data_IF_452145694970
#
_entry.id   IF_452145694970
#
_cell.length_a   1.000
_cell.length_b   1.000
_cell.length_c   1.000
_cell.angle_alpha   90.00
_cell.angle_beta   90.00
_cell.angle_gamma   90.00
#
_symmetry.space_group_name_H-M   'P 1'
#
loop_
_entity.id
_entity.type
_entity.pdbx_description
1 polymer ?
#
# COMPACT_ATOMS: atom_id res chain seq x y z
N UNK A 1 3.97 -5.19 -23.11
CA UNK A 1 4.39 -4.13 -22.63
C UNK A 1 2.97 -3.67 -21.84
N UNK A 2 2.20 -4.73 -21.54
CA UNK A 2 0.51 -4.43 -20.99
C UNK A 2 0.64 -4.90 -19.63
N UNK A 3 2.05 -5.67 -19.28
CA UNK A 3 2.10 -6.42 -17.84
C UNK A 3 3.14 -5.83 -16.65
N UNK A 4 3.51 -4.44 -17.25
CA UNK A 4 4.45 -3.93 -16.37
C UNK A 4 3.64 -3.95 -14.78
N UNK A 5 2.37 -3.58 -14.68
CA UNK A 5 1.88 -3.49 -12.57
C UNK A 5 1.85 -4.69 -12.63
N UNK A 6 1.63 -5.71 -13.26
CA UNK A 6 1.79 -7.64 -12.45
C UNK A 6 3.38 -7.66 -12.59
N UNK A 7 4.43 -7.89 -13.26
CA UNK A 7 5.95 -7.85 -12.67
C UNK A 7 6.16 -6.60 -12.01
N UNK A 8 5.06 -5.64 -11.32
CA UNK A 8 5.75 -5.06 -9.87
C UNK A 8 4.37 -5.67 -9.22
N UNK A 9 3.70 -6.38 -9.21
CA UNK A 9 3.16 -6.74 -8.32
C UNK A 9 3.89 -8.35 -7.79
N UNK A 10 4.14 -8.89 -8.81
CA UNK A 10 5.39 -10.18 -8.66
C UNK A 10 6.57 -9.87 -7.66
N UNK A 11 6.98 -8.82 -8.46
CA UNK A 11 8.17 -8.32 -7.24
C UNK A 11 8.15 -8.45 -5.93
N UNK A 12 7.13 -7.24 -5.65
CA UNK A 12 6.43 -6.96 -4.52
C UNK A 12 6.34 -8.42 -3.57
N UNK A 13 5.61 -9.38 -4.29
CA UNK A 13 5.26 -10.72 -3.69
C UNK A 13 6.38 -11.47 -2.57
N UNK A 14 7.69 -11.11 -4.69
CA UNK A 14 8.78 -12.04 -3.78
C UNK A 14 9.47 -11.36 -2.56
N UNK A 15 9.31 -9.96 -2.83
CA UNK A 15 9.81 -9.16 -1.60
C UNK A 15 9.47 -9.35 -0.49
N UNK A 16 8.17 -9.09 -0.11
CA UNK A 16 7.15 -9.49 0.71
C UNK A 16 7.93 -10.53 1.44
N UNK A 17 7.66 -11.92 0.78
CA UNK A 17 8.23 -13.24 1.55
C UNK A 17 9.93 -13.09 1.76
N UNK A 18 10.36 -12.49 1.14
CA UNK A 18 12.18 -12.58 1.36
C UNK A 18 11.84 -11.69 2.80
N UNK A 19 11.83 -10.58 2.60
CA UNK A 19 11.34 -9.76 3.88
C UNK A 19 10.83 -10.38 5.50
N UNK A 20 9.56 -11.09 5.28
CA UNK A 20 9.01 -11.87 6.37
C UNK A 20 10.34 -12.78 7.00
N UNK A 21 10.67 -13.60 5.73
CA UNK A 21 11.83 -14.45 6.62
C UNK A 21 12.47 -13.54 7.40
N UNK A 22 13.26 -12.90 6.48
CA UNK A 22 14.62 -12.34 7.20
C UNK A 22 14.15 -11.49 8.31
N UNK A 23 12.80 -10.92 8.65
CA UNK A 23 12.02 -10.15 9.74
C UNK A 23 12.59 -10.82 11.17
N UNK A 24 12.02 -12.59 10.57
CA UNK A 24 11.50 -13.26 11.93
C UNK A 24 13.06 -13.43 12.19
N UNK A 25 13.71 -14.18 11.13
CA UNK A 25 15.15 -14.77 11.44
C UNK A 25 16.30 -13.46 12.18
N UNK A 26 16.01 -12.79 11.73
CA UNK A 26 16.72 -11.18 12.66
C UNK A 26 15.90 -10.66 13.50
N UNK A 27 14.58 -10.98 14.16
CA UNK A 27 14.27 -10.17 14.88
C UNK A 27 13.95 -8.76 14.96
N UNK A 28 14.53 -8.06 13.80
CA UNK A 28 13.92 -6.74 13.27
C UNK A 28 12.30 -6.40 13.12
N UNK A 29 11.83 -5.76 13.58
CA UNK A 29 10.58 -4.59 13.65
C UNK A 29 10.59 -4.14 12.53
N UNK A 30 11.12 -3.52 12.44
CA UNK A 30 11.40 -2.37 11.11
C UNK A 30 11.32 -3.38 9.63
N UNK A 31 12.10 -4.36 9.42
CA UNK A 31 12.00 -5.88 8.16
C UNK A 31 10.55 -6.19 8.54
N UNK A 32 10.03 -6.61 9.27
CA UNK A 32 8.50 -6.71 9.39
C UNK A 32 7.70 -5.45 9.10
N UNK A 33 7.11 -4.26 9.30
CA UNK A 33 6.81 -3.27 8.67
C UNK A 33 7.37 -3.30 7.86
N UNK A 34 8.49 -3.47 6.68
CA UNK A 34 8.83 -2.93 5.50
C UNK A 34 8.11 -4.50 4.62
N UNK A 35 7.84 -5.48 5.31
CA UNK A 35 7.43 -7.04 4.42
C UNK A 35 5.55 -6.72 4.55
N UNK A 36 5.44 -5.91 5.67
CA UNK A 36 3.90 -5.55 5.48
C UNK A 36 3.93 -4.80 4.30
N UNK A 37 4.40 -3.40 4.30
CA UNK A 37 4.24 -2.39 2.97
C UNK A 37 4.13 -3.53 1.83
N UNK A 38 5.46 -4.10 1.26
CA UNK A 38 5.59 -5.13 0.36
C UNK A 38 4.36 -5.64 -0.51
N UNK A 39 3.94 -6.05 0.77
CA UNK A 39 2.49 -7.59 1.01
C UNK A 39 1.37 -6.95 0.75
N UNK A 40 1.04 -5.40 0.89
CA UNK A 40 0.15 -4.96 0.68
C UNK A 40 -0.16 -4.38 -0.84
N UNK A 41 1.25 -3.78 -1.05
CA UNK A 41 1.22 -3.43 -2.55
C UNK A 41 1.11 -4.42 -3.61
N UNK A 42 1.63 -5.73 -3.72
CA UNK A 42 1.43 -6.85 -4.17
C UNK A 42 -0.35 -7.05 -4.04
N UNK A 43 -0.93 -7.01 -2.83
CA UNK A 43 -2.65 -7.59 -2.86
C UNK A 43 -3.39 -6.71 -3.30
N UNK A 44 -2.87 -5.08 -3.20
CA UNK A 44 -3.66 -3.76 -3.65
C UNK A 44 -3.30 -3.78 -5.34
N UNK A 45 -1.88 -3.85 -5.95
CA UNK A 45 -1.85 -4.32 -7.49
C UNK A 45 -2.85 -5.49 -8.03
N UNK A 46 -3.19 -6.90 -7.23
CA UNK A 46 -3.57 -7.93 -7.62
C UNK A 46 -5.22 -7.70 -7.70
N UNK A 47 -6.00 -6.66 -6.65
CA UNK A 47 -7.48 -6.46 -6.43
C UNK A 47 -7.81 -5.63 -7.60
N UNK A 48 -6.46 -4.94 -7.94
CA UNK A 48 -7.23 -3.80 -9.13
C UNK A 48 -7.04 -4.44 -10.32
N UNK A 49 -6.11 -5.29 -10.57
CA UNK A 49 -6.18 -6.14 -11.75
C UNK A 49 -7.24 -6.81 -12.02
N UNK A 50 -7.79 -8.05 -11.19
CA UNK A 50 -8.79 -9.04 -10.89
C UNK A 50 -9.72 -8.38 -10.58
N UNK A 51 -10.04 -7.17 -10.20
CA UNK A 51 -11.48 -6.06 -10.16
C UNK A 51 -11.73 -5.32 -11.69
N UNK A 52 -10.50 -5.34 -12.31
CA UNK A 52 -10.82 -4.53 -13.68
C UNK A 52 -11.35 -5.44 -14.29
N UNK A 53 -11.30 -6.80 -14.37
CA UNK A 53 -11.36 -8.24 -15.68
C UNK A 53 -13.09 -8.68 -14.65
N UNK A 54 -12.94 -8.56 -13.38
CA UNK A 54 -14.40 -8.97 -13.04
C UNK A 54 -15.56 -7.62 -13.76
N UNK A 55 -14.71 -6.75 -13.63
CA UNK A 55 -15.94 -5.71 -13.55
C UNK A 55 -16.57 -4.95 -15.45
N UNK A 56 -15.44 -5.93 -16.61
CA UNK A 56 -15.57 -6.29 -17.60
C UNK A 56 -16.68 -7.34 -17.89
N UNK A 57 -17.13 -7.96 -16.90
CA UNK A 57 -18.34 -8.87 -17.19
C UNK A 57 -19.68 -7.68 -17.06
N UNK A 58 -20.53 -7.91 -18.21
CA UNK A 58 -21.86 -7.64 -18.34
C UNK A 58 -22.55 -7.97 -17.10
N UNK A 59 -23.64 -7.08 -17.21
CA UNK A 59 -25.02 -7.73 -15.89
C UNK A 59 -25.26 -8.91 -16.71
N UNK A 60 -25.47 -9.51 -15.86
CA UNK A 60 -26.93 -11.13 -15.79
C UNK A 60 -27.92 -11.02 -14.80
N UNK A 61 -28.58 -12.22 -14.97
CA UNK A 61 -29.89 -12.63 -14.35
C UNK A 61 -29.94 -12.21 -12.59
N UNK A 62 -28.61 -12.21 -11.81
CA UNK A 62 -28.50 -12.27 -11.03
C UNK A 62 -27.90 -10.97 -10.59
N UNK A 63 -27.09 -10.05 -11.10
CA UNK A 63 -26.78 -8.81 -11.33
C UNK A 63 -26.65 -7.87 -11.98
N UNK A 64 -27.91 -7.38 -12.22
CA UNK A 64 -28.72 -6.14 -13.29
C UNK A 64 -27.51 -4.73 -13.71
N UNK A 65 -27.15 -4.60 -12.33
CA UNK A 65 -26.05 -3.49 -12.40
C UNK A 65 -24.73 -4.16 -12.65
N UNK A 66 -24.23 -5.17 -13.34
CA UNK A 66 -23.00 -5.56 -13.61
C UNK A 66 -22.11 -5.87 -11.87
N UNK A 67 -20.50 -6.29 -12.47
CA UNK A 67 -19.83 -6.67 -11.29
C UNK A 67 -19.07 -5.99 -10.78
N UNK A 68 -19.16 -4.21 -11.21
CA UNK A 68 -18.08 -3.29 -11.25
C UNK A 68 -17.67 -2.89 -9.33
N UNK A 69 -18.94 -3.77 -8.71
CA UNK A 69 -18.59 -3.47 -6.88
C UNK A 69 -17.74 -4.40 -6.41
N UNK A 70 -17.63 -5.31 -7.16
CA UNK A 70 -16.28 -6.71 -6.66
C UNK A 70 -15.04 -5.61 -5.98
N UNK A 71 -14.69 -5.10 -6.82
CA UNK A 71 -13.49 -4.21 -6.50
C UNK A 71 -13.32 -3.76 -4.96
N UNK A 72 -14.62 -2.73 -4.98
CA UNK A 72 -14.47 -2.34 -3.84
C UNK A 72 -14.67 -3.30 -2.71
N UNK A 73 -15.07 -4.48 -2.70
CA UNK A 73 -15.41 -5.24 -1.43
C UNK A 73 -14.11 -5.63 -1.43
N UNK A 74 -13.43 -6.42 -2.04
CA UNK A 74 -12.11 -6.94 -2.13
C UNK A 74 -11.16 -5.71 -1.73
N UNK A 75 -11.06 -4.13 -1.93
CA UNK A 75 -10.35 -3.15 -1.56
C UNK A 75 -11.07 -3.30 0.40
N UNK A 76 -12.06 -3.46 0.86
CA UNK A 76 -12.55 -3.41 2.17
C UNK A 76 -11.98 -4.84 2.74
N UNK A 77 -12.13 -5.99 2.24
CA UNK A 77 -11.64 -7.07 2.31
C UNK A 77 -9.62 -7.31 3.25
N UNK A 78 -9.04 -6.33 2.21
CA UNK A 78 -7.72 -6.04 2.22
C UNK A 78 -7.39 -4.79 3.16
N UNK A 79 -8.49 -4.12 3.14
CA UNK A 79 -7.92 -3.05 4.43
C UNK A 79 -8.00 -3.21 5.28
N UNK A 80 -9.07 -4.18 6.08
CA UNK A 80 -9.10 -4.98 7.35
C UNK A 80 -8.05 -5.51 7.63
N UNK A 81 -7.68 -6.51 6.72
CA UNK A 81 -6.52 -7.50 6.85
C UNK A 81 -5.04 -6.54 7.14
N UNK A 82 -4.95 -5.55 6.48
CA UNK A 82 -3.76 -5.03 6.85
C UNK A 82 -4.09 -3.96 7.54
N UNK A 83 -4.79 -3.34 8.12
CA UNK A 83 -5.05 -2.76 9.12
C UNK A 83 -4.85 -3.62 10.62
N UNK A 84 -5.74 -4.78 10.89
CA UNK A 84 -5.24 -5.58 11.74
C UNK A 84 -3.80 -5.99 12.07
N UNK A 85 -2.99 -6.58 10.61
CA UNK A 85 -1.77 -6.78 10.96
C UNK A 85 -0.40 -5.70 11.40
N UNK A 86 -0.84 -4.59 10.74
CA UNK A 86 -0.55 -3.25 11.14
C UNK A 86 -0.67 -2.80 12.65
N UNK A 87 -2.32 -3.12 13.11
CA UNK A 87 -2.24 -2.83 14.57
C UNK A 87 -1.32 -3.96 15.58
N UNK A 88 -1.55 -4.93 15.24
CA UNK A 88 -0.63 -6.14 16.01
C UNK A 88 1.19 -6.01 15.93
N UNK A 89 1.28 -5.53 14.78
CA UNK A 89 3.01 -4.77 14.72
C UNK A 89 3.48 -3.84 15.32
N UNK A 90 2.38 -2.66 15.10
CA UNK A 90 2.49 -1.72 16.03
C UNK A 90 2.54 -1.63 17.45
N UNK A 91 1.54 -2.59 18.29
CA UNK A 91 1.24 -3.33 19.75
C UNK A 91 2.85 -3.48 19.67
N UNK A 92 3.02 -4.53 19.49
CA UNK A 92 4.61 -4.83 19.57
C UNK A 92 5.60 -4.10 19.65
N UNK A 93 5.72 -3.27 18.35
CA UNK A 93 6.89 -2.52 18.40
C UNK A 93 6.85 -1.38 19.36
N UNK A 94 5.87 -0.95 19.96
CA UNK A 94 5.94 0.20 20.80
C UNK A 94 5.91 -0.53 21.98
N UNK A 95 5.46 -1.68 22.59
CA UNK A 95 6.29 -2.60 23.60
C UNK A 95 7.87 -3.00 23.64
N UNK A 96 8.07 -3.22 22.88
CA UNK A 96 9.74 -2.80 22.38
C UNK A 96 9.97 -2.12 22.47
N UNK A 97 9.90 -0.37 22.38
CA UNK A 97 10.66 0.83 22.17
C UNK A 97 10.73 0.54 24.00
N UNK A 98 9.56 0.10 24.77
CA UNK A 98 9.76 0.21 26.49
C UNK A 98 10.81 -0.40 26.71
N UNK A 99 10.90 -1.78 26.39
CA UNK A 99 11.80 -3.18 26.44
C UNK A 99 12.93 -2.69 25.99
N UNK A 100 13.66 -2.16 24.94
CA UNK A 100 14.64 -1.51 24.92
C UNK A 100 15.27 -0.25 25.58
N UNK A 101 14.25 0.80 26.43
CA UNK A 101 14.35 1.44 27.39
C UNK A 101 15.35 1.24 28.47
N UNK A 102 14.70 -0.10 29.22
CA UNK A 102 15.00 -0.92 30.50
C UNK A 102 16.37 -2.07 29.80
N UNK A 103 16.75 -1.61 28.60
CA UNK A 103 17.63 -2.78 27.97
C UNK A 103 17.48 -4.33 28.08
N UNK A 104 15.87 -4.16 27.67
CA UNK A 104 16.31 -5.73 28.04
C UNK A 104 15.54 -6.70 25.97
N UNK A 105 15.69 -5.59 25.35
CA UNK A 105 15.29 -6.10 24.29
C UNK A 105 17.18 -6.56 23.34
N UNK A 106 16.62 -7.65 22.44
CA UNK A 106 17.99 -8.29 21.72
C UNK A 106 17.87 -7.18 20.38
N UNK A 107 19.37 -6.99 20.07
CA UNK A 107 19.99 -6.44 19.56
C UNK A 107 19.57 -7.51 17.61
N UNK A 108 18.91 -6.97 16.76
CA UNK A 108 18.39 -7.62 15.23
C UNK A 108 20.05 -7.97 15.18
N UNK A 109 19.95 -9.20 14.31
CA UNK A 109 20.57 -9.87 14.06
C UNK A 109 21.12 -8.98 12.30
N UNK A 110 22.63 -9.30 12.27
CA UNK A 110 22.80 -8.16 10.97
C UNK A 110 22.19 -8.89 9.54
N UNK A 111 22.01 -9.81 9.75
CA UNK A 111 20.76 -10.43 8.32
C UNK A 111 19.91 -9.68 8.21
N UNK A 112 19.19 -8.68 8.98
CA UNK A 112 18.85 -7.42 8.73
C UNK A 112 18.85 -6.68 7.51
N UNK A 113 20.04 -5.99 7.72
CA UNK A 113 20.90 -4.96 6.76
C UNK A 113 20.93 -5.74 5.09
N UNK A 114 21.03 -7.08 5.12
CA UNK A 114 20.69 -7.52 3.71
C UNK A 114 19.19 -7.56 3.27
N UNK A 115 18.51 -7.59 4.32
CA UNK A 115 16.94 -7.68 4.12
C UNK A 115 16.80 -6.46 3.94
N UNK A 116 17.04 -4.92 4.28
CA UNK A 116 16.96 -3.96 4.22
C UNK A 116 17.50 -2.84 2.95
N UNK A 117 18.51 -3.71 2.84
CA UNK A 117 19.19 -3.07 1.24
C UNK A 117 18.94 -3.74 0.42
N UNK A 118 18.73 -4.62 0.32
CA UNK A 118 17.31 -6.04 -0.74
C UNK A 118 16.06 -5.07 -1.28
N UNK A 119 15.31 -5.10 -0.27
CA UNK A 119 14.36 -3.78 -0.39
C UNK A 119 14.57 -2.41 -0.81
N UNK A 120 15.99 -1.45 -0.22
CA UNK A 120 16.09 -0.46 -1.29
C UNK A 120 16.26 -0.60 -2.31
N UNK A 121 17.11 -1.45 -2.84
CA UNK A 121 17.40 -1.99 -4.54
C UNK A 121 16.08 -2.76 -5.33
N UNK A 122 15.15 -3.46 -4.48
CA UNK A 122 13.99 -3.96 -5.07
C UNK A 122 13.29 -2.96 -5.58
N UNK A 123 13.10 -1.69 -4.13
CA UNK A 123 12.20 -0.69 -4.38
C UNK A 123 12.75 0.33 -5.57
N UNK A 124 13.97 0.52 -5.91
CA UNK A 124 14.18 1.56 -6.77
C UNK A 124 14.58 1.23 -7.93
N UNK A 125 14.67 -0.18 -8.31
CA UNK A 125 14.52 -0.76 -9.60
C UNK A 125 13.36 -1.03 -10.44
N UNK A 126 11.93 -0.70 -9.03
CA UNK A 126 10.86 -0.85 -9.70
C UNK A 126 10.19 0.45 -9.94
N UNK A 127 10.97 1.63 -9.19
CA UNK A 127 10.52 3.00 -9.46
C UNK A 127 11.12 3.01 -11.22
N UNK A 128 12.35 2.34 -11.25
CA UNK A 128 13.06 2.88 -12.68
C UNK A 128 12.14 2.33 -13.71
N UNK A 129 12.36 1.12 -13.13
CA UNK A 129 11.44 0.30 -14.14
C UNK A 129 9.92 1.13 -14.67
N UNK A 130 9.12 1.07 -14.08
CA UNK A 130 7.72 1.65 -14.03
C UNK A 130 8.01 3.18 -14.43
N UNK A 131 8.80 3.69 -13.96
CA UNK A 131 9.17 5.49 -14.54
C UNK A 131 9.14 5.07 -16.25
N UNK A 132 10.20 4.31 -16.52
CA UNK A 132 10.70 3.96 -18.03
C UNK A 132 9.35 3.35 -18.56
N UNK A 133 8.36 2.83 -17.92
CA UNK A 133 7.31 2.60 -18.85
C UNK A 133 6.49 3.57 -19.32
N UNK A 134 6.19 3.62 -18.06
CA UNK A 134 4.67 5.35 -17.60
C UNK A 134 5.56 6.25 -18.55
N UNK A 135 7.01 7.11 -18.99
CA UNK A 135 6.76 8.00 -19.80
C UNK A 135 6.98 7.46 -21.17
N UNK A 136 7.36 5.99 -21.75
CA UNK A 136 7.11 5.67 -22.82
C UNK A 136 5.51 5.75 -23.22
N UNK A 137 4.52 5.03 -22.58
CA UNK A 137 3.34 5.22 -22.66
C UNK A 137 2.55 5.99 -22.48
N UNK A 138 3.23 7.36 -21.63
CA UNK A 138 2.46 8.71 -20.78
C UNK A 138 0.90 8.63 -20.46
N UNK A 139 1.43 7.59 -19.64
CA UNK A 139 0.32 6.98 -18.52
C UNK A 139 0.38 7.10 -17.14
N UNK A 140 -0.56 8.68 -16.66
CA UNK A 140 0.03 8.84 -15.49
C UNK A 140 -0.28 7.65 -14.14
N UNK A 141 -0.96 6.93 -14.94
CA UNK A 141 -1.48 6.07 -13.29
C UNK A 141 0.39 4.83 -13.29
N UNK A 142 0.81 4.72 -14.06
CA UNK A 142 2.18 4.10 -14.29
C UNK A 142 2.82 5.10 -14.06
N UNK A 143 2.90 6.29 -13.64
CA UNK A 143 4.46 7.21 -13.04
C UNK A 143 3.85 7.49 -11.57
N UNK A 144 2.60 7.40 -11.71
CA UNK A 144 2.06 7.32 -10.10
C UNK A 144 2.89 6.42 -9.69
N UNK A 145 1.95 5.41 -10.04
CA UNK A 145 2.76 3.74 -9.35
C UNK A 145 4.50 3.83 -9.07
N UNK A 146 5.16 4.28 -10.00
CA UNK A 146 6.62 4.78 -10.00
C UNK A 146 7.05 5.69 -8.93
N UNK A 147 6.11 6.96 -8.65
CA UNK A 147 6.65 7.96 -7.82
C UNK A 147 6.16 7.22 -6.09
N UNK A 148 5.30 6.48 -6.19
CA UNK A 148 5.05 5.25 -4.90
C UNK A 148 6.33 4.71 -4.81
N UNK A 149 6.89 3.52 -5.51
CA UNK A 149 8.12 3.55 -5.53
C UNK A 149 8.91 3.49 -4.92
N UNK A 150 9.51 4.92 -5.48
CA UNK A 150 10.65 5.95 -5.13
C UNK A 150 10.38 6.07 -3.69
N UNK A 151 9.65 6.20 -3.06
CA UNK A 151 8.88 6.66 -1.68
C UNK A 151 9.40 5.40 -0.92
N UNK A 152 8.91 4.59 -1.11
CA UNK A 152 9.08 3.22 -0.23
C UNK A 152 11.06 2.76 -0.77
N UNK A 153 11.90 3.19 -1.76
CA UNK A 153 12.86 3.25 -1.54
C UNK A 153 13.14 3.68 -0.61
N UNK A 154 12.99 5.05 -0.70
CA UNK A 154 13.36 6.14 0.41
C UNK A 154 13.20 5.31 2.00
N UNK A 155 11.71 5.34 1.98
CA UNK A 155 11.72 4.49 3.61
C UNK A 155 12.38 3.25 4.18
N UNK A 156 12.48 2.58 3.25
CA UNK A 156 13.85 1.70 2.82
C UNK A 156 15.33 2.03 3.47
N UNK A 157 15.67 3.13 3.05
CA UNK A 157 16.54 3.51 3.67
C UNK A 157 16.70 3.97 5.50
N UNK A 158 15.95 4.85 5.34
CA UNK A 158 15.67 4.43 7.19
C UNK A 158 15.50 3.49 8.23
N UNK A 159 15.03 2.49 7.58
CA UNK A 159 15.15 1.03 7.58
C UNK A 159 16.22 0.38 8.04
N UNK A 160 17.25 0.82 6.93
CA UNK A 160 18.85 0.22 7.13
C UNK A 160 19.72 1.01 8.21
N UNK A 161 19.37 2.64 8.05
CA UNK A 161 19.92 3.40 9.42
C UNK A 161 19.32 2.96 10.64
N UNK A 162 18.07 2.29 11.00
CA UNK A 162 17.84 2.31 11.90
C UNK A 162 18.23 0.92 12.68
N UNK A 163 18.40 0.02 11.69
CA UNK A 163 18.92 -0.99 11.74
C UNK A 163 20.84 -0.84 12.53
N UNK A 164 21.62 -0.35 11.33
CA UNK A 164 22.64 0.14 12.15
C UNK A 164 23.01 0.99 13.17
N UNK A 165 22.10 1.70 13.62
CA UNK A 165 21.71 2.26 14.21
C UNK A 165 21.47 1.43 15.71
N UNK A 166 20.69 0.80 15.84
CA UNK A 166 20.14 -0.24 16.69
C UNK A 166 21.73 -1.44 16.67
N UNK A 167 22.48 -1.29 16.31
CA UNK A 167 23.73 -2.50 16.06
C UNK A 167 24.47 -1.72 16.71
N UNK A 168 24.40 -0.62 16.46
CA UNK A 168 25.80 0.71 17.00
C UNK A 168 25.21 1.22 18.64
N UNK A 169 24.29 0.50 19.61
CA UNK A 169 23.78 0.27 20.94
C UNK A 169 22.56 1.50 20.71
N UNK A 170 22.03 1.99 19.90
CA UNK A 170 20.62 2.57 20.21
C UNK A 170 19.60 1.67 19.72
N UNK A 171 19.36 0.83 20.67
CA UNK A 171 18.25 -0.39 20.53
C UNK A 171 16.81 0.14 19.80
N UNK A 172 16.51 1.22 20.56
CA UNK A 172 15.17 1.89 20.16
C UNK A 172 14.86 2.08 18.84
N UNK A 173 16.06 2.51 18.08
CA UNK A 173 15.54 2.82 16.63
C UNK A 173 15.29 1.52 15.54
N UNK A 174 15.58 0.57 16.16
CA UNK A 174 14.29 -0.35 14.75
C UNK A 174 13.19 -0.43 15.36
N UNK A 175 12.82 -0.43 16.26
CA UNK A 175 10.83 -0.34 16.43
C UNK A 175 10.40 0.46 16.50
N UNK A 176 10.98 1.89 16.84
CA UNK A 176 10.87 3.04 16.49
C UNK A 176 10.22 3.62 15.16
N UNK A 177 11.11 3.11 13.89
CA UNK A 177 10.84 3.02 12.39
C UNK A 177 9.62 2.23 12.59
N UNK A 178 9.81 0.93 12.87
CA UNK A 178 8.77 -0.19 12.53
C UNK A 178 7.43 1.12 12.93
N UNK A 179 7.16 1.73 14.41
CA UNK A 179 6.34 2.46 14.49
C UNK A 179 5.97 3.05 13.73
N UNK A 180 6.57 3.73 12.68
CA UNK A 180 6.03 5.00 11.91
C UNK A 180 5.91 4.45 10.63
N UNK A 181 6.33 3.07 10.80
CA UNK A 181 5.81 2.47 9.00
C UNK A 181 4.32 2.31 9.34
N UNK A 182 4.05 1.22 10.57
CA UNK A 182 2.40 0.47 11.25
C UNK A 182 1.32 1.64 11.22
N UNK A 183 2.27 3.28 11.49
CA UNK A 183 1.22 4.21 11.82
C UNK A 183 0.84 4.40 10.45
N UNK A 184 1.48 4.91 9.62
CA UNK A 184 1.34 5.45 8.05
C UNK A 184 0.42 3.69 7.58
N UNK A 185 1.14 2.71 7.62
CA UNK A 185 -0.10 1.74 7.08
C UNK A 185 -1.17 1.45 7.49
N UNK A 186 -1.88 1.97 9.16
CA UNK A 186 -2.84 2.14 9.24
C UNK A 186 -3.71 3.16 9.27
N UNK A 187 -3.37 4.12 8.64
CA UNK A 187 -3.92 5.11 7.72
C UNK A 187 -4.14 4.81 6.51
N UNK A 188 -3.16 4.19 5.94
CA UNK A 188 -3.25 3.83 4.28
C UNK A 188 -4.60 2.78 4.38
N UNK A 189 -4.85 1.77 5.12
CA UNK A 189 -5.79 1.26 5.48
C UNK A 189 -7.06 1.62 5.49
N UNK A 190 -7.23 3.09 6.69
CA UNK A 190 -8.29 3.62 6.93
C UNK A 190 -8.43 4.26 5.60
N UNK A 191 -7.80 4.44 4.93
CA UNK A 191 -7.79 5.29 3.26
C UNK A 191 -8.84 4.34 2.32
N UNK A 192 -8.32 3.14 2.31
CA UNK A 192 -8.76 1.81 1.76
C UNK A 192 -10.13 1.47 1.97
N UNK A 193 -10.32 1.50 3.37
CA UNK A 193 -11.39 1.41 3.73
C UNK A 193 -12.66 2.03 3.64
N UNK A 194 -12.13 3.60 3.48
CA UNK A 194 -13.29 4.73 3.25
C UNK A 194 -13.40 4.22 2.09
N UNK A 195 -12.65 4.32 1.02
CA UNK A 195 -12.70 4.82 -0.49
C UNK A 195 -13.84 3.36 -1.10
N UNK A 196 -13.56 1.96 -0.09
CA UNK A 196 -14.20 1.07 -0.81
C UNK A 196 -15.66 1.37 -0.33
N UNK A 197 -15.79 1.60 0.96
CA UNK A 197 -17.24 2.14 1.87
C UNK A 197 -17.96 2.74 0.53
N UNK A 198 -17.24 4.12 0.25
CA UNK A 198 -17.82 4.71 -0.73
C UNK A 198 -17.90 4.27 -2.01
N UNK A 199 -17.68 3.07 -2.15
CA UNK A 199 -17.68 2.24 -3.79
C UNK A 199 -19.25 1.89 -4.06
N UNK A 200 -19.14 0.66 -2.62
CA UNK A 200 -20.14 0.25 -2.34
C UNK A 200 -21.41 0.76 -2.34
N UNK A 201 -21.25 2.30 -1.49
CA UNK A 201 -22.66 2.98 -1.10
C UNK A 201 -23.12 3.92 -2.34
N UNK A 202 -22.54 3.74 -3.69
CA UNK A 202 -22.74 4.60 -4.52
C UNK A 202 -22.78 6.47 -4.22
N UNK A 203 -21.38 6.48 -3.28
CA UNK A 203 -21.36 8.17 -2.60
C UNK A 203 -21.08 8.75 -4.11
N UNK A 204 -21.93 9.70 -4.06
CA UNK A 204 -21.70 10.70 -4.80
C UNK A 204 -20.11 11.32 -4.58
N UNK A 205 -19.27 10.94 -5.50
CA UNK A 205 -18.20 11.74 -5.70
C UNK A 205 -18.69 13.04 -5.99
N UNK A 206 -18.60 14.06 -5.22
CA UNK A 206 -18.55 15.23 -5.71
C UNK A 206 -16.97 15.65 -6.14
N UNK A 207 -16.92 15.52 -7.32
CA UNK A 207 -15.79 15.42 -8.11
C UNK A 207 -15.98 16.90 -8.53
N UNK A 208 -14.57 17.50 -7.89
CA UNK A 208 -14.70 18.86 -7.41
C UNK A 208 -15.22 19.75 -9.22
N UNK A 209 -15.60 20.18 -9.22
CA UNK A 209 -16.41 21.16 -10.62
C UNK A 209 -17.57 19.84 -11.71
N UNK A 210 -17.13 18.56 -11.46
CA UNK A 210 -17.85 18.15 -12.52
C UNK A 210 -19.28 17.94 -12.23
N UNK A 211 -20.00 17.88 -10.87
CA UNK A 211 -21.09 17.90 -10.85
C UNK A 211 -22.06 19.29 -10.58
N UNK A 212 -20.87 20.29 -10.62
CA UNK A 212 -21.57 21.61 -10.89
C UNK A 212 -21.85 21.99 -12.01
N UNK A 213 -20.89 21.37 -13.18
CA UNK A 213 -20.92 21.84 -14.71
C UNK A 213 -22.06 20.75 -15.51
N UNK A 214 -21.94 19.77 -14.86
CA UNK A 214 -23.69 18.68 -14.98
C UNK A 214 -24.93 19.49 -14.50
N UNK A 215 -24.80 20.14 -13.23
CA UNK A 215 -25.92 20.64 -13.25
C UNK A 215 -26.27 21.80 -13.55
N UNK A 216 -25.42 22.61 -14.12
CA UNK A 216 -25.72 23.45 -14.92
C UNK A 216 -25.50 23.53 -16.44
N UNK A 217 -24.96 22.16 -17.29
CA UNK A 217 -25.68 22.04 -19.00
C UNK A 217 -27.11 20.87 -18.07
N UNK A 218 -27.40 20.68 -17.34
CA UNK A 218 -29.12 20.00 -16.95
C UNK A 218 -30.22 21.08 -16.63
N UNK A 219 -29.55 22.15 -16.22
CA UNK A 219 -30.56 23.22 -16.17
C UNK A 219 -30.66 24.39 -17.21
N UNK A 220 -30.19 23.93 -18.77
CA UNK A 220 -30.16 24.07 -19.56
C UNK A 220 -31.18 23.73 -20.57
N UNK A 221 -31.88 22.45 -20.11
CA UNK A 221 -32.76 21.63 -20.58
C UNK A 221 -33.77 22.39 -20.00
N UNK A 222 -34.49 22.84 -21.69
CA UNK A 222 -36.47 23.02 -20.54
C UNK A 222 -36.87 21.99 -19.82
N UNK A 223 -37.69 22.25 -18.82
CA UNK A 223 -38.20 21.60 -18.13
C UNK A 223 -37.82 21.17 -16.98
N UNK A 224 -35.97 20.90 -16.64
CA UNK A 224 -35.22 20.38 -16.00
C UNK A 224 -35.59 21.47 -14.54
N UNK A 225 -36.47 21.79 -13.25
CA UNK A 225 -36.32 22.21 -12.17
C UNK A 225 -35.70 21.65 -10.85
N UNK A 226 -34.77 20.52 -11.36
CA UNK A 226 -34.01 20.44 -10.12
C UNK A 226 -32.95 18.89 -10.36
N UNK A 227 -31.29 18.97 -10.38
CA UNK A 227 -31.26 17.99 -10.28
C UNK A 227 -30.28 17.50 -8.67
N UNK A 228 -30.76 16.67 -8.59
CA UNK A 228 -29.74 15.75 -7.79
C UNK A 228 -28.91 14.60 -7.74
#
# INVERSE_FOLDING_TARGET
>A
MKNAPLVAALLNLLLAIFLIIIGFVSGSKAILGSALYSFKDFVTTLAVFIGIRVSEKPADGSHHYGHGKVEFVAMLFIGVAILIASLLLFVHSVSDIWAAWQGQIDVPRLIALCGGCISVIANYKTYKYLQCVGTKQNHPAILAAAKHHHSDATASVFVVLAIIGANMGLLFLDPLVAVFETLDLMWLSVVMLKDGLNGVLDSSVHAVGIGSEIESIARLVPDVRKVS
#
